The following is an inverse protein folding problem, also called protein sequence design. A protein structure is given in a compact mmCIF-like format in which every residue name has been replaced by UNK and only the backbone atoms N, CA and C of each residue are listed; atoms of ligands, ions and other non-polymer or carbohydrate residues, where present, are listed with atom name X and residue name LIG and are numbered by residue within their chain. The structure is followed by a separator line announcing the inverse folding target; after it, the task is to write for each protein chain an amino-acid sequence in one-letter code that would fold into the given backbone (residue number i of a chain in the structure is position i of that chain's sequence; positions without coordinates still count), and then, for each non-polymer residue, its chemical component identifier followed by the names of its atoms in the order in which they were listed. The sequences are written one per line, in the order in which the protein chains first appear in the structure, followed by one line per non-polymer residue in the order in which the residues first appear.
data_IF_396988236123
#
_entry.id   IF_396988236123
#
_cell.length_a   1.000
_cell.length_b   1.000
_cell.length_c   1.000
_cell.angle_alpha   90.00
_cell.angle_beta   90.00
_cell.angle_gamma   90.00
#
_symmetry.space_group_name_H-M   'P 1'
#
loop_
_entity.id
_entity.type
_entity.pdbx_description
1 polymer ?
#
# COMPACT_ATOMS: atom_id res chain seq x y z
N UNK A 1 10.88 -10.32 -4.71
CA UNK A 1 9.31 -9.87 -4.84
C UNK A 1 9.38 -8.46 -3.91
N UNK A 2 9.51 -7.40 -4.37
CA UNK A 2 9.57 -6.32 -3.06
C UNK A 2 7.76 -5.53 -3.31
N UNK A 3 7.34 -5.43 -2.57
CA UNK A 3 5.71 -4.77 -3.04
C UNK A 3 5.72 -3.29 -2.48
N UNK A 4 5.85 -2.47 -3.89
CA UNK A 4 5.40 -1.37 -3.23
C UNK A 4 3.98 -1.11 -2.44
N UNK A 5 4.39 0.51 -1.86
CA UNK A 5 3.52 0.59 -0.34
C UNK A 5 2.93 2.00 -0.76
N UNK A 6 2.13 2.57 0.52
CA UNK A 6 0.55 3.31 -0.31
C UNK A 6 1.20 4.54 -1.20
N UNK A 7 0.27 5.19 -1.54
CA UNK A 7 -0.13 6.25 -2.15
C UNK A 7 -1.01 6.87 -2.06
N UNK A 8 -0.76 7.85 -1.12
CA UNK A 8 -1.85 9.21 -0.95
C UNK A 8 -1.92 10.16 -2.09
N UNK A 9 -3.18 10.57 -2.94
CA UNK A 9 -3.55 11.97 -3.47
C UNK A 9 -4.42 12.62 -2.67
N UNK A 10 -4.24 13.66 -1.87
CA UNK A 10 -4.94 14.73 -1.33
C UNK A 10 -5.27 16.16 -2.27
N UNK A 11 -6.49 16.49 -2.62
CA UNK A 11 -7.18 17.56 -3.12
C UNK A 11 -7.70 18.64 -2.57
N UNK A 12 -6.93 19.95 -2.42
CA UNK A 12 -7.54 20.88 -1.39
C UNK A 12 -7.92 22.31 -2.49
N UNK A 13 -9.15 22.99 -1.58
CA UNK A 13 -9.88 23.93 -2.10
C UNK A 13 -9.88 24.66 -1.53
N UNK A 14 -8.82 26.09 -1.45
CA UNK A 14 -9.05 27.39 -0.46
C UNK A 14 -10.19 27.92 -1.03
N UNK A 15 -11.27 28.56 0.48
CA UNK A 15 -12.25 29.41 0.37
C UNK A 15 -11.17 30.76 0.06
N UNK A 16 -12.20 31.42 -0.76
CA UNK A 16 -11.89 32.88 -0.86
C UNK A 16 -11.10 33.64 0.08
N UNK A 17 -9.83 34.05 -0.04
CA UNK A 17 -9.28 35.20 1.18
C UNK A 17 -8.85 36.38 -0.29
N UNK A 18 -9.31 37.44 -0.07
CA UNK A 18 -8.67 38.38 -1.19
C UNK A 18 -7.36 39.41 -0.41
N UNK A 19 -6.70 38.84 -1.32
CA UNK A 19 -5.45 39.68 -1.01
C UNK A 19 -5.17 39.95 -2.40
N UNK A 20 -5.00 41.22 -2.53
CA UNK A 20 -4.27 42.00 -3.89
C UNK A 20 -2.63 41.69 -4.02
N UNK A 21 -2.85 41.66 -5.40
CA UNK A 21 -0.85 41.18 -5.62
C UNK A 21 -0.66 42.60 -6.15
N UNK A 22 0.25 42.32 -5.49
CA UNK A 22 1.65 43.55 -5.80
C UNK A 22 2.41 43.08 -6.87
N UNK A 23 3.50 44.20 -8.09
CA UNK A 23 3.68 43.30 -9.14
C UNK A 23 5.22 43.65 -8.36
N UNK A 24 5.88 42.76 -8.65
CA UNK A 24 7.43 42.90 -8.73
C UNK A 24 8.30 41.43 -10.06
N UNK A 25 8.69 42.38 -11.26
CA UNK A 25 9.56 41.47 -12.22
C UNK A 25 11.03 40.64 -11.54
N UNK A 26 10.92 39.46 -12.77
CA UNK A 26 12.58 39.27 -12.83
C UNK A 26 11.69 38.61 -14.53
N UNK A 27 12.32 39.44 -15.53
CA UNK A 27 12.65 39.17 -16.98
C UNK A 27 13.88 37.94 -16.77
N UNK A 28 13.94 36.52 -16.90
CA UNK A 28 14.97 36.15 -18.16
C UNK A 28 14.65 35.13 -19.16
N UNK A 29 14.00 35.63 -20.23
CA UNK A 29 15.39 35.57 -21.63
C UNK A 29 15.40 34.06 -21.80
N UNK A 30 14.80 33.49 -22.63
CA UNK A 30 15.42 32.32 -23.45
C UNK A 30 16.40 31.91 -24.42
N UNK A 31 17.37 31.53 -24.93
CA UNK A 31 17.87 31.61 -26.35
C UNK A 31 18.58 29.96 -26.47
N UNK A 32 18.05 29.57 -27.61
CA UNK A 32 18.47 28.12 -28.15
C UNK A 32 20.02 27.52 -28.83
N UNK A 33 20.54 26.44 -28.96
CA UNK A 33 21.38 26.59 -29.94
C UNK A 33 21.72 25.14 -29.59
N UNK A 34 21.65 23.91 -30.22
CA UNK A 34 22.30 23.82 -31.71
C UNK A 34 23.55 23.30 -31.42
N UNK A 35 24.14 21.63 -30.88
CA UNK A 35 24.72 21.11 -32.24
C UNK A 35 24.96 19.94 -32.27
N UNK A 36 24.94 19.22 -33.38
CA UNK A 36 24.62 17.53 -33.62
C UNK A 36 25.91 16.53 -33.59
N UNK A 37 25.43 15.20 -33.21
CA UNK A 37 26.11 14.22 -33.95
C UNK A 37 26.43 12.85 -33.31
N UNK A 38 25.34 11.70 -33.66
CA UNK A 38 26.11 10.28 -33.62
C UNK A 38 24.92 9.52 -33.97
N UNK A 39 25.12 8.96 -35.24
CA UNK A 39 23.99 7.68 -35.43
C UNK A 39 24.61 6.10 -35.05
N UNK A 40 23.63 5.72 -34.66
CA UNK A 40 23.48 4.20 -34.23
C UNK A 40 22.42 3.31 -34.36
N UNK A 41 22.04 2.81 -35.62
CA UNK A 41 21.05 2.22 -36.10
C UNK A 41 21.03 0.58 -35.43
N UNK A 42 20.44 0.25 -34.69
CA UNK A 42 19.88 -1.65 -34.53
C UNK A 42 18.67 -1.82 -34.59
N UNK A 43 18.17 -2.20 -35.24
CA UNK A 43 16.92 -3.27 -35.98
C UNK A 43 17.04 -4.57 -35.03
N UNK A 44 16.28 -4.91 -34.41
CA UNK A 44 15.87 -6.21 -33.65
C UNK A 44 14.52 -6.40 -34.46
N UNK A 45 14.32 -7.37 -35.06
CA UNK A 45 13.44 -7.74 -35.67
C UNK A 45 13.11 -9.65 -34.93
N UNK A 46 12.33 -9.17 -34.04
CA UNK A 46 12.24 -10.70 -33.60
C UNK A 46 10.90 -11.75 -34.21
N UNK A 47 11.16 -12.62 -35.06
CA UNK A 47 10.61 -13.28 -35.94
C UNK A 47 10.38 -14.80 -34.71
N UNK A 48 8.82 -14.81 -34.64
CA UNK A 48 8.81 -15.87 -33.88
C UNK A 48 7.88 -16.89 -34.71
N UNK A 49 8.25 -18.37 -34.95
CA UNK A 49 7.58 -19.26 -35.73
C UNK A 49 6.41 -20.24 -34.50
N UNK A 50 5.44 -20.58 -35.20
CA UNK A 50 4.75 -21.48 -34.62
C UNK A 50 5.67 -23.05 -34.78
N UNK A 51 5.56 -23.62 -33.87
CA UNK A 51 5.42 -25.40 -33.87
C UNK A 51 4.23 -25.73 -32.60
N UNK A 52 3.56 -26.40 -32.67
CA UNK A 52 2.70 -26.79 -32.61
C UNK A 52 2.91 -27.96 -32.28
N UNK A 53 3.01 -29.01 -30.48
CA UNK A 53 2.80 -30.45 -29.88
C UNK A 53 1.57 -30.64 -29.15
N UNK A 54 0.93 -31.77 -29.56
CA UNK A 54 -0.67 -32.14 -28.71
C UNK A 54 0.46 -32.81 -27.15
N UNK A 55 -0.24 -32.78 -26.16
CA UNK A 55 -0.96 -33.93 -25.58
C UNK A 55 -1.09 -34.30 -24.45
N UNK A 56 -2.34 -34.82 -24.29
CA UNK A 56 -3.00 -35.93 -23.26
C UNK A 56 -3.16 -35.12 -21.68
N UNK A 57 -4.72 -35.67 -22.01
CA UNK A 57 -4.97 -35.49 -19.93
C UNK A 57 -4.83 -36.85 -19.62
N UNK A 58 -4.62 -36.52 -18.28
CA UNK A 58 -4.82 -37.99 -17.11
C UNK A 58 -5.43 -37.20 -16.16
N UNK A 59 -6.71 -38.04 -15.79
CA UNK A 59 -7.38 -38.18 -14.46
C UNK A 59 -7.33 -38.66 -13.17
N UNK A 60 -7.78 -38.35 -12.36
CA UNK A 60 -7.73 -39.46 -10.81
C UNK A 60 -6.53 -38.33 -9.90
N UNK A 61 -6.96 -38.23 -8.28
CA UNK A 61 -7.94 -38.57 -7.25
C UNK A 61 -7.91 -37.46 -6.44
N UNK A 62 -9.80 -37.25 -6.17
CA UNK A 62 -9.87 -36.66 -4.93
C UNK A 62 -9.52 -37.35 -3.51
N UNK A 63 -9.82 -36.41 -2.50
CA UNK A 63 -9.36 -36.86 -1.01
C UNK A 63 -8.27 -35.53 0.16
N UNK A 64 -8.95 -34.30 -0.70
CA UNK A 64 -8.48 -33.56 0.42
C UNK A 64 -9.14 -32.22 0.54
N UNK A 65 -10.35 -31.65 -0.03
CA UNK A 65 -10.17 -30.22 -0.35
C UNK A 65 -11.68 -29.72 0.29
N UNK A 66 -11.88 -29.82 1.42
CA UNK A 66 -13.53 -29.08 1.95
C UNK A 66 -13.29 -28.27 3.11
N UNK A 67 -11.87 -27.77 3.71
CA UNK A 67 -11.85 -26.57 4.17
C UNK A 67 -11.18 -25.41 3.62
N UNK A 68 -10.47 -25.53 2.67
CA UNK A 68 -9.69 -24.27 1.64
C UNK A 68 -10.90 -24.03 0.60
N UNK A 69 -12.13 -24.52 0.03
CA UNK A 69 -12.76 -24.41 -1.04
C UNK A 69 -13.96 -22.78 -0.66
N UNK A 70 -14.18 -22.88 1.14
CA UNK A 70 -15.01 -22.16 1.26
C UNK A 70 -14.27 -19.99 1.69
N UNK A 71 -12.92 -20.40 1.70
CA UNK A 71 -12.33 -19.00 1.79
C UNK A 71 -11.88 -18.35 0.67
N UNK A 72 -11.66 -19.75 -0.31
CA UNK A 72 -11.20 -19.23 -1.69
C UNK A 72 -12.80 -18.94 -2.46
N UNK A 73 -13.72 -19.23 -2.39
CA UNK A 73 -14.93 -18.64 -2.39
C UNK A 73 -15.34 -17.63 -2.12
N UNK A 74 -14.96 -16.85 -0.77
CA UNK A 74 -15.75 -15.81 -0.18
C UNK A 74 -15.10 -14.77 -0.87
N UNK A 75 -13.46 -14.82 -0.61
CA UNK A 75 -12.23 -14.11 -1.51
C UNK A 75 -12.85 -13.80 -2.76
N UNK A 76 -12.79 -14.41 -3.90
CA UNK A 76 -13.16 -14.60 -5.23
C UNK A 76 -14.74 -13.98 -5.47
N UNK A 77 -15.57 -14.04 -4.48
CA UNK A 77 -16.97 -13.19 -4.55
C UNK A 77 -16.47 -12.03 -4.24
N UNK A 78 -15.98 -11.59 -2.95
CA UNK A 78 -15.45 -10.16 -2.96
C UNK A 78 -14.53 -9.52 -3.73
N UNK A 79 -13.65 -10.08 -4.43
CA UNK A 79 -12.84 -9.80 -5.53
C UNK A 79 -13.85 -8.93 -6.81
N UNK A 80 -15.28 -9.91 -6.83
CA UNK A 80 -15.29 -9.55 -7.83
C UNK A 80 -16.12 -8.23 -7.52
N UNK A 81 -17.16 -7.69 -6.53
CA UNK A 81 -17.24 -7.06 -6.24
C UNK A 81 -16.50 -5.63 -6.18
N UNK A 82 -15.30 -5.69 -5.51
CA UNK A 82 -13.97 -4.50 -5.42
C UNK A 82 -13.46 -4.20 -6.74
N UNK A 83 -13.88 -4.96 -7.67
CA UNK A 83 -13.15 -4.91 -8.96
C UNK A 83 -13.30 -3.26 -9.57
N UNK A 84 -12.29 -3.01 -9.99
CA UNK A 84 -12.57 -1.61 -10.98
C UNK A 84 -12.96 -2.83 -12.32
N UNK A 85 -14.29 -2.09 -12.44
CA UNK A 85 -14.90 -2.69 -14.10
C UNK A 85 -14.29 -1.60 -15.02
N UNK A 86 -12.99 -0.93 -15.16
CA UNK A 86 -12.37 0.15 -15.85
C UNK A 86 -11.82 -0.85 -16.66
N UNK A 87 -11.59 -0.65 -18.30
CA UNK A 87 -10.69 -0.64 -18.87
C UNK A 87 -8.89 -0.48 -18.92
N UNK A 88 -8.09 -1.28 -18.66
CA UNK A 88 -6.71 -0.63 -18.39
C UNK A 88 -6.49 -0.20 -19.65
N UNK A 89 -5.99 1.22 -19.71
CA UNK A 89 -5.62 2.44 -20.65
C UNK A 89 -4.16 2.11 -20.63
N UNK A 90 -3.62 1.14 -21.59
CA UNK A 90 -2.08 0.70 -22.49
C UNK A 90 -1.44 2.36 -22.32
N UNK A 91 -2.08 2.80 -23.07
CA UNK A 91 -1.76 4.04 -23.65
C UNK A 91 -1.16 5.35 -22.60
N UNK A 92 -1.92 5.44 -22.06
CA UNK A 92 -2.36 6.29 -20.56
C UNK A 92 -0.92 6.23 -19.60
N UNK A 93 -0.74 4.95 -19.51
CA UNK A 93 0.46 3.95 -19.01
C UNK A 93 1.50 4.44 -19.46
N UNK A 94 1.14 4.27 -20.68
CA UNK A 94 2.68 4.47 -21.51
C UNK A 94 3.35 5.66 -21.63
N UNK A 95 2.49 6.99 -21.91
CA UNK A 95 2.31 8.26 -22.18
C UNK A 95 2.77 9.06 -20.30
N UNK A 96 2.67 8.43 -19.30
CA UNK A 96 2.74 9.32 -18.04
C UNK A 96 3.99 7.93 -17.18
N UNK A 97 4.07 6.87 -17.69
CA UNK A 97 5.08 6.19 -17.39
C UNK A 97 6.19 6.28 -17.97
N UNK A 98 6.48 6.87 -19.45
CA UNK A 98 7.53 7.04 -20.08
C UNK A 98 9.03 7.53 -19.67
N UNK A 99 9.06 7.76 -18.03
CA UNK A 99 10.32 7.86 -17.67
C UNK A 99 11.79 6.58 -17.31
N UNK A 100 10.68 5.50 -17.21
CA UNK A 100 11.52 4.34 -16.85
C UNK A 100 11.67 3.70 -15.46
N UNK A 101 11.34 5.22 -14.56
CA UNK A 101 11.11 4.89 -13.32
C UNK A 101 10.11 4.45 -12.03
N UNK A 102 8.98 4.46 -12.74
CA UNK A 102 8.21 4.71 -11.98
C UNK A 102 6.80 4.23 -13.30
N UNK A 103 5.86 2.77 -12.62
CA UNK A 103 5.25 2.17 -13.09
C UNK A 103 3.38 2.40 -12.17
N UNK A 104 2.76 3.23 -12.85
CA UNK A 104 1.53 4.14 -11.78
C UNK A 104 0.70 2.82 -11.40
N UNK A 105 0.09 2.39 -10.56
CA UNK A 105 -0.65 1.95 -10.24
C UNK A 105 -2.10 2.71 -9.86
N UNK A 106 -3.75 1.40 -9.82
CA UNK A 106 -4.45 1.81 -10.50
C UNK A 106 -5.00 3.71 -11.15
N UNK A 107 -3.90 3.84 -12.18
CA UNK A 107 -3.80 5.26 -12.51
C UNK A 107 -5.55 5.92 -13.42
N UNK A 108 -6.13 5.06 -13.77
CA UNK A 108 -7.51 5.12 -14.19
C UNK A 108 -8.77 5.69 -13.39
N UNK A 109 -8.59 4.85 -11.91
CA UNK A 109 -9.39 4.76 -10.92
C UNK A 109 -8.87 6.10 -10.02
N UNK A 110 -7.79 6.35 -9.78
CA UNK A 110 -7.11 7.42 -9.27
C UNK A 110 -7.50 8.81 -9.74
N UNK A 111 -7.60 9.26 -11.19
CA UNK A 111 -8.09 9.91 -12.30
C UNK A 111 -9.34 10.14 -11.99
N UNK A 112 -9.93 9.01 -12.29
CA UNK A 112 -11.83 9.10 -12.02
C UNK A 112 -12.36 9.63 -11.16
N UNK A 113 -11.76 9.34 -9.50
CA UNK A 113 -12.07 9.79 -8.86
C UNK A 113 -12.09 11.40 -8.47
N UNK A 114 -10.85 11.79 -9.10
CA UNK A 114 -11.02 13.75 -9.34
C UNK A 114 -11.55 14.12 -10.60
N UNK A 115 -12.26 13.44 -11.55
CA UNK A 115 -12.52 14.03 -12.51
C UNK A 115 -13.40 15.02 -12.33
N UNK A 116 -14.66 14.32 -11.75
CA UNK A 116 -15.77 15.16 -11.23
C UNK A 116 -15.67 16.70 -10.41
N UNK A 117 -13.85 16.99 -9.60
CA UNK A 117 -13.59 17.52 -8.66
C UNK A 117 -13.18 19.09 -10.00
N UNK A 118 -13.09 19.83 -9.40
CA UNK A 118 -12.21 21.08 -9.82
C UNK A 118 -10.89 21.15 -8.70
N UNK A 119 -10.19 20.48 -9.81
CA UNK A 119 -8.76 20.25 -8.84
C UNK A 119 -7.93 21.68 -8.68
N UNK A 120 -7.79 22.53 -7.97
CA UNK A 120 -7.09 24.02 -7.48
C UNK A 120 -5.82 23.43 -7.05
N UNK A 121 -5.49 22.27 -6.47
CA UNK A 121 -4.34 22.00 -5.68
C UNK A 121 -4.55 20.40 -5.33
N UNK A 122 -3.56 19.95 -5.95
CA UNK A 122 -2.98 18.42 -5.79
C UNK A 122 -1.71 18.23 -4.65
N UNK A 123 -2.16 17.23 -4.14
CA UNK A 123 -0.62 16.10 -3.28
C UNK A 123 -0.53 15.15 -3.55
N UNK A 124 0.70 14.64 -4.00
CA UNK A 124 0.95 13.24 -4.44
C UNK A 124 1.77 13.21 -3.31
N UNK A 125 2.00 11.89 -2.91
CA UNK A 125 2.88 11.79 -2.06
C UNK A 125 2.68 10.17 -1.52
N UNK A 126 4.14 9.68 -0.91
CA UNK A 126 4.14 8.27 -0.85
C UNK A 126 4.40 7.96 0.79
N UNK A 127 3.75 7.43 1.53
CA UNK A 127 3.67 7.01 2.86
C UNK A 127 4.50 5.50 3.82
N UNK A 128 5.39 5.63 4.26
CA UNK A 128 6.32 4.50 4.69
C UNK A 128 7.43 4.34 3.71
N UNK A 129 8.01 3.46 3.59
CA UNK A 129 9.38 3.08 2.61
C UNK A 129 8.62 3.09 1.45
N UNK A 130 7.89 3.17 1.16
CA UNK A 130 6.51 3.15 -0.51
C UNK A 130 7.35 3.75 -1.54
N UNK A 131 8.23 2.57 -2.13
CA UNK A 131 8.86 2.57 -3.84
C UNK A 131 10.50 2.07 -3.66
N UNK A 132 11.11 2.30 -2.50
CA UNK A 132 12.22 1.65 -2.25
C UNK A 132 12.15 -0.29 -2.13
N UNK A 133 11.98 -0.41 -3.25
CA UNK A 133 11.88 -1.99 -3.26
C UNK A 133 14.05 -2.06 -3.01
N UNK A 134 14.06 -1.47 -2.89
CA UNK A 134 15.65 -1.21 -3.19
C UNK A 134 16.41 -1.71 -1.59
N UNK A 135 15.80 -0.62 -0.81
CA UNK A 135 15.89 -0.54 0.98
C UNK A 135 15.37 -1.63 1.66
N UNK A 136 14.45 -2.22 1.02
CA UNK A 136 14.00 -3.30 2.18
C UNK A 136 14.76 -4.34 1.65
N UNK A 137 15.81 -4.67 1.01
CA UNK A 137 16.67 -5.45 0.65
C UNK A 137 17.99 -5.62 1.01
N UNK A 138 18.31 -4.21 1.70
CA UNK A 138 19.74 -3.46 2.14
C UNK A 138 20.15 -4.65 3.43
N UNK A 139 20.63 -5.62 2.98
CA UNK A 139 21.53 -6.10 4.64
C UNK A 139 22.16 -5.55 5.65
N UNK A 140 23.08 -4.47 5.28
CA UNK A 140 23.88 -3.75 5.86
C UNK A 140 22.49 -3.27 7.29
N UNK A 141 21.40 -2.55 6.67
CA UNK A 141 20.80 -2.66 7.41
C UNK A 141 19.47 -3.17 8.09
N UNK A 142 19.45 -4.25 7.89
CA UNK A 142 19.61 -5.77 8.60
C UNK A 142 17.44 -5.62 8.41
N UNK A 143 17.33 -5.13 6.91
CA UNK A 143 16.24 -5.20 6.30
C UNK A 143 16.35 -7.07 5.15
N UNK A 144 17.33 -7.22 4.97
CA UNK A 144 17.31 -8.19 4.23
C UNK A 144 17.03 -10.03 5.10
N UNK A 145 15.74 -10.52 4.31
CA UNK A 145 16.11 -11.86 4.60
C UNK A 145 16.58 -12.88 4.19
N UNK A 146 17.44 -12.75 3.12
CA UNK A 146 18.40 -13.38 2.40
C UNK A 146 19.66 -13.33 2.76
N UNK A 147 20.45 -11.81 3.14
CA UNK A 147 21.42 -11.70 3.35
C UNK A 147 21.96 -11.28 5.05
N UNK A 148 22.90 -11.68 5.49
CA UNK A 148 23.16 -11.42 6.82
C UNK A 148 23.46 -10.26 7.12
N UNK A 149 23.11 -9.19 8.37
CA UNK A 149 23.65 -8.11 8.71
C UNK A 149 22.89 -7.81 10.29
N UNK A 150 22.97 -6.69 10.49
CA UNK A 150 22.71 -6.09 11.81
C UNK A 150 21.13 -6.50 12.17
N UNK A 151 20.72 -6.84 13.42
CA UNK A 151 18.75 -6.69 13.88
C UNK A 151 18.82 -5.23 14.05
N UNK A 152 18.77 -4.40 13.13
CA UNK A 152 18.44 -2.72 13.24
C UNK A 152 16.97 -2.55 12.44
N UNK A 153 16.34 -2.63 11.27
CA UNK A 153 15.41 -2.15 10.74
C UNK A 153 15.14 -1.18 11.27
N UNK A 154 15.91 0.37 11.22
CA UNK A 154 14.83 1.65 11.28
C UNK A 154 15.18 1.92 10.23
N UNK A 155 14.65 3.05 9.59
CA UNK A 155 14.49 3.69 8.35
C UNK A 155 14.99 5.03 8.64
N UNK A 156 14.96 5.52 9.90
CA UNK A 156 15.77 6.83 10.55
C UNK A 156 17.14 6.25 11.78
N UNK A 157 18.30 7.04 10.82
CA UNK A 157 19.44 6.18 11.31
C UNK A 157 19.32 7.05 13.09
N UNK A 158 18.41 7.86 12.75
CA UNK A 158 18.35 8.81 14.58
C UNK A 158 17.31 7.93 15.19
N UNK A 159 16.73 7.12 14.80
CA UNK A 159 15.64 6.30 15.83
C UNK A 159 16.25 5.79 16.89
N UNK A 160 15.82 5.42 17.65
CA UNK A 160 16.57 5.12 18.88
C UNK A 160 16.06 3.30 19.11
N UNK A 161 14.57 3.04 18.92
CA UNK A 161 14.73 1.29 18.97
C UNK A 161 15.12 0.74 17.63
N UNK A 162 15.76 -0.02 17.91
CA UNK A 162 16.12 -1.23 16.83
C UNK A 162 15.41 -2.53 17.11
N UNK A 163 15.27 -3.12 15.99
CA UNK A 163 14.61 -4.33 15.89
C UNK A 163 15.25 -5.74 17.07
N UNK A 164 17.02 -5.57 17.50
CA UNK A 164 17.28 -5.62 18.84
C UNK A 164 17.00 -6.06 19.84
N UNK A 165 16.78 -4.32 20.05
CA UNK A 165 15.89 -4.27 21.22
C UNK A 165 14.46 -4.83 21.79
N UNK A 166 14.14 -4.87 20.81
CA UNK A 166 12.28 -5.48 20.55
C UNK A 166 12.51 -6.60 20.77
N UNK A 167 13.56 -7.61 20.11
CA UNK A 167 13.60 -9.33 20.17
C UNK A 167 13.81 -9.51 21.42
N UNK A 168 15.19 -8.91 22.14
CA UNK A 168 15.93 -9.31 23.23
C UNK A 168 15.17 -8.45 24.57
N UNK A 169 14.68 -7.42 24.54
CA UNK A 169 14.23 -6.79 25.79
C UNK A 169 13.13 -6.34 26.35
N UNK A 170 12.29 -6.41 24.74
CA UNK A 170 10.47 -6.56 25.20
C UNK A 170 9.73 -7.18 25.88
N UNK A 171 9.05 -6.95 26.79
CA UNK A 171 8.39 -7.90 27.34
C UNK A 171 7.51 -9.30 25.86
N UNK A 172 7.40 -9.95 26.92
CA UNK A 172 6.96 -11.49 26.12
C UNK A 172 5.66 -11.35 25.24
N UNK A 173 4.83 -10.96 26.17
CA UNK A 173 3.64 -10.47 25.66
C UNK A 173 3.48 -9.27 24.36
N UNK A 174 4.60 -8.84 24.54
CA UNK A 174 4.59 -7.48 23.50
C UNK A 174 5.28 -7.80 21.96
N UNK A 175 6.35 -8.97 22.44
CA UNK A 175 6.94 -9.78 21.06
C UNK A 175 5.89 -10.22 20.58
N UNK A 176 4.96 -11.28 21.16
CA UNK A 176 3.95 -12.12 20.64
C UNK A 176 2.64 -11.08 19.71
N UNK A 177 2.18 -10.07 20.34
CA UNK A 177 1.52 -8.96 19.54
C UNK A 177 2.17 -8.14 18.68
N UNK A 178 3.29 -7.99 18.53
CA UNK A 178 3.57 -7.28 17.49
C UNK A 178 3.97 -8.67 16.39
N UNK A 179 4.04 -9.64 16.28
CA UNK A 179 3.94 -10.90 15.43
C UNK A 179 2.67 -11.45 15.65
N UNK A 180 1.70 -11.48 16.09
CA UNK A 180 0.19 -11.72 15.23
C UNK A 180 0.33 -10.74 15.04
N UNK A 181 -0.25 -9.12 15.16
CA UNK A 181 -0.71 -8.29 14.94
C UNK A 181 -0.10 -7.77 13.81
N UNK A 182 1.00 -7.34 13.78
CA UNK A 182 2.08 -6.40 12.42
C UNK A 182 2.46 -7.84 11.82
N UNK A 183 2.50 -8.88 11.95
CA UNK A 183 2.83 -9.75 11.36
C UNK A 183 2.01 -10.88 10.43
N UNK A 184 0.73 -10.65 11.16
CA UNK A 184 -0.60 -11.69 10.76
C UNK A 184 -0.16 -13.21 10.82
N UNK A 185 0.98 -13.57 11.63
CA UNK A 185 1.52 -14.93 11.68
C UNK A 185 0.58 -15.64 12.46
N UNK A 186 0.63 -16.95 12.10
CA UNK A 186 -0.46 -17.74 12.34
C UNK A 186 0.20 -18.81 13.69
N UNK A 187 1.51 -18.96 13.71
CA UNK A 187 2.17 -19.72 14.21
C UNK A 187 3.07 -18.69 15.51
N UNK A 188 2.35 -17.35 15.91
CA UNK A 188 3.07 -16.41 16.94
C UNK A 188 3.45 -16.64 17.99
N UNK A 189 2.66 -17.44 18.66
CA UNK A 189 2.80 -18.40 19.98
C UNK A 189 4.40 -19.05 19.69
N UNK A 190 4.37 -19.75 18.93
CA UNK A 190 5.40 -20.31 19.23
C UNK A 190 6.70 -19.90 19.15
N UNK A 191 6.99 -19.37 18.20
CA UNK A 191 8.06 -17.94 17.27
C UNK A 191 8.48 -17.14 18.80
N UNK A 192 7.40 -16.51 19.44
CA UNK A 192 7.20 -15.67 20.84
C UNK A 192 8.28 -16.71 21.71
N UNK A 193 7.91 -17.83 21.41
CA UNK A 193 8.43 -18.47 22.94
C UNK A 193 9.80 -18.91 22.50
N UNK A 194 10.23 -19.34 21.36
CA UNK A 194 11.62 -19.37 20.99
C UNK A 194 12.50 -17.85 20.84
N UNK A 195 12.16 -17.06 20.60
CA UNK A 195 12.67 -15.71 20.75
C UNK A 195 12.94 -15.35 21.91
N UNK A 196 12.33 -15.37 23.18
CA UNK A 196 11.86 -15.28 24.15
C UNK A 196 13.50 -16.42 24.93
N UNK A 197 13.16 -17.53 24.75
CA UNK A 197 14.22 -18.60 25.45
C UNK A 197 15.35 -18.73 24.46
N UNK A 198 15.50 -17.86 23.22
CA UNK A 198 16.60 -17.49 22.49
C UNK A 198 17.61 -16.23 23.66
N UNK A 199 17.26 -15.95 24.12
CA UNK A 199 17.40 -14.59 25.50
C UNK A 199 18.34 -15.40 26.44
N UNK A 200 17.45 -16.38 26.98
CA UNK A 200 18.55 -17.62 27.52
C UNK A 200 20.06 -17.40 27.40
N UNK A 201 20.50 -17.52 25.62
CA UNK A 201 21.97 -18.05 24.95
C UNK A 201 22.03 -16.81 24.30
N UNK A 202 22.04 -15.58 25.02
CA UNK A 202 22.81 -14.05 24.72
C UNK A 202 21.79 -13.69 23.89
N UNK A 203 20.65 -13.63 23.64
CA UNK A 203 19.71 -13.41 22.80
C UNK A 203 20.01 -13.06 20.99
N UNK A 204 19.30 -12.59 20.22
CA UNK A 204 19.20 -12.43 18.94
C UNK A 204 19.90 -11.12 18.68
N UNK A 205 21.46 -11.12 17.65
CA UNK A 205 21.54 -9.83 17.16
C UNK A 205 22.02 -9.79 15.76
N UNK A 206 21.85 -10.78 14.79
CA UNK A 206 21.82 -10.73 13.46
C UNK A 206 20.63 -10.93 12.86
N UNK A 207 20.51 -10.83 11.69
CA UNK A 207 19.23 -11.16 10.19
C UNK A 207 19.51 -12.56 10.23
N UNK A 208 20.77 -13.02 10.36
CA UNK A 208 20.93 -14.75 9.94
C UNK A 208 20.21 -15.39 10.92
N UNK A 209 20.84 -14.93 12.51
CA UNK A 209 20.09 -15.65 13.72
C UNK A 209 18.60 -15.86 13.86
N UNK A 210 17.97 -14.89 13.27
CA UNK A 210 16.26 -14.70 13.28
C UNK A 210 15.93 -15.75 12.54
N UNK A 211 17.05 -15.43 11.20
CA UNK A 211 16.33 -16.66 9.98
C UNK A 211 16.64 -18.05 10.40
N UNK A 212 17.56 -18.36 11.02
CA UNK A 212 17.99 -20.04 11.42
C UNK A 212 17.09 -20.07 12.74
N UNK A 213 16.56 -19.13 13.42
CA UNK A 213 15.49 -19.44 14.45
C UNK A 213 13.94 -19.75 13.82
N UNK A 214 13.76 -19.15 12.79
CA UNK A 214 12.35 -19.22 12.13
C UNK A 214 12.75 -20.29 10.79
N UNK A 215 13.75 -20.69 10.12
CA UNK A 215 13.45 -21.59 9.78
C UNK A 215 14.00 -23.53 10.91
N UNK A 216 14.47 -23.39 12.01
CA UNK A 216 14.12 -24.51 13.03
C UNK A 216 12.72 -24.74 13.01
N UNK A 217 11.78 -23.98 13.31
CA UNK A 217 10.52 -24.38 13.72
C UNK A 217 9.48 -24.82 12.42
N UNK A 218 9.96 -24.33 11.29
CA UNK A 218 9.57 -24.86 10.19
C UNK A 218 9.48 -26.46 9.45
N UNK A 219 8.52 -26.62 9.15
CA UNK A 219 8.23 -28.34 8.53
C UNK A 219 9.07 -27.97 7.52
N UNK A 220 10.07 -29.13 7.51
CA UNK A 220 11.15 -29.80 6.76
C UNK A 220 9.87 -29.75 4.81
N UNK A 221 8.72 -30.32 5.40
CA UNK A 221 7.39 -30.83 4.56
C UNK A 221 6.91 -29.69 3.75
N UNK A 222 6.96 -28.57 4.02
CA UNK A 222 6.68 -27.09 4.09
C UNK A 222 7.30 -26.63 2.94
N UNK A 223 8.79 -27.05 2.57
CA UNK A 223 10.02 -26.22 1.58
C UNK A 223 10.27 -25.22 2.14
N UNK A 224 10.86 -24.85 1.00
CA UNK A 224 11.92 -23.57 0.89
C UNK A 224 10.63 -22.23 0.90
N UNK A 225 9.75 -22.34 0.54
CA UNK A 225 8.71 -21.44 0.82
C UNK A 225 7.91 -21.16 1.93
N UNK A 226 8.14 -22.12 2.41
CA UNK A 226 7.17 -22.02 4.13
C UNK A 226 8.10 -21.21 5.48
N UNK A 227 9.61 -21.30 5.30
CA UNK A 227 10.03 -20.38 5.99
C UNK A 227 10.55 -19.11 5.26
N UNK A 228 10.74 -18.81 4.16
CA UNK A 228 10.48 -17.26 3.72
C UNK A 228 9.34 -16.66 3.84
N UNK A 229 8.18 -17.28 4.01
CA UNK A 229 6.80 -16.90 4.18
C UNK A 229 6.78 -15.88 5.80
N UNK A 230 7.07 -17.22 6.39
CA UNK A 230 7.30 -16.86 7.93
C UNK A 230 8.23 -15.60 8.01
N UNK A 231 9.22 -16.02 7.94
CA UNK A 231 10.14 -14.77 7.87
C UNK A 231 10.05 -13.66 7.22
N UNK A 232 9.64 -13.21 6.21
CA UNK A 232 8.51 -12.28 5.52
C UNK A 232 8.05 -11.42 6.53
N UNK A 233 6.82 -12.51 7.05
CA UNK A 233 6.05 -11.76 7.97
C UNK A 233 6.54 -11.37 9.29
N UNK A 234 7.67 -12.11 10.08
CA UNK A 234 8.53 -11.80 11.19
C UNK A 234 9.10 -10.34 10.92
N UNK A 235 10.12 -9.87 9.69
CA UNK A 235 11.04 -9.29 9.60
C UNK A 235 9.77 -8.08 9.10
N UNK A 236 8.53 -8.11 8.41
CA UNK A 236 7.28 -6.75 8.33
C UNK A 236 6.99 -6.53 9.61
N UNK A 237 6.81 -7.26 10.98
CA UNK A 237 6.52 -6.91 12.11
C UNK A 237 6.99 -6.21 12.77
N UNK A 238 8.62 -6.33 12.73
CA UNK A 238 9.79 -5.71 13.27
C UNK A 238 9.78 -4.49 12.72
N UNK A 239 9.73 -4.65 11.67
CA UNK A 239 10.08 -3.24 10.43
C UNK A 239 8.55 -2.20 11.19
N UNK A 240 7.69 -2.64 10.60
CA UNK A 240 6.42 -1.89 11.58
C UNK A 240 6.84 -1.47 12.86
N UNK A 241 7.00 -2.19 13.97
CA UNK A 241 7.38 -1.87 15.28
C UNK A 241 8.42 -1.12 15.53
N UNK A 242 9.16 -0.75 14.40
CA UNK A 242 10.76 -0.08 15.15
C UNK A 242 10.21 1.58 14.18
N UNK A 243 9.50 1.43 13.26
CA UNK A 243 9.43 2.26 12.74
C UNK A 243 8.42 3.56 12.51
N UNK A 244 7.12 2.95 13.66
CA UNK A 244 5.56 2.92 14.14
C UNK A 244 5.02 3.31 12.67
N UNK A 245 4.90 2.26 11.74
CA UNK A 245 4.55 2.86 10.32
C UNK A 245 3.03 2.85 10.66
N UNK A 246 1.99 1.83 11.20
CA UNK A 246 0.98 2.34 11.29
C UNK A 246 0.86 3.40 11.72
N UNK A 247 1.34 3.63 12.90
CA UNK A 247 0.71 5.15 13.82
C UNK A 247 0.99 6.36 12.71
N UNK A 248 2.43 6.34 12.24
CA UNK A 248 2.66 7.53 11.15
C UNK A 248 0.91 7.50 9.95
N UNK A 249 1.05 6.54 9.58
CA UNK A 249 0.09 6.36 8.73
C UNK A 249 -0.72 7.16 9.32
N UNK A 250 -1.37 6.47 10.39
CA UNK A 250 -2.86 6.78 10.67
C UNK A 250 -2.96 8.66 11.11
N UNK A 251 -1.83 8.90 11.49
CA UNK A 251 -1.29 10.94 11.97
C UNK A 251 -1.52 11.51 10.53
N UNK A 252 -0.24 10.72 9.64
CA UNK A 252 -0.66 11.75 8.32
C UNK A 252 -1.96 11.35 7.63
N UNK A 253 -3.06 10.47 7.73
CA UNK A 253 -4.09 10.10 7.00
C UNK A 253 -5.03 11.64 7.96
N UNK A 254 -4.93 11.72 9.10
CA UNK A 254 -5.90 12.56 9.75
C UNK A 254 -5.30 14.36 9.41
N UNK A 255 -4.30 14.56 9.62
CA UNK A 255 -3.27 15.70 8.99
C UNK A 255 -3.83 16.25 7.52
N UNK A 256 -3.92 15.11 6.80
CA UNK A 256 -4.43 15.20 5.48
C UNK A 256 -5.65 15.71 4.91
N UNK A 257 -6.38 15.00 5.96
CA UNK A 257 -8.01 15.13 5.70
C UNK A 257 -8.09 16.52 6.71
N UNK A 258 -7.39 16.66 7.61
CA UNK A 258 -7.62 18.64 8.21
C UNK A 258 -7.28 19.34 6.98
N UNK A 259 -6.45 19.32 6.45
CA UNK A 259 -5.78 20.38 5.39
C UNK A 259 -6.95 20.33 4.24
N UNK A 260 -7.47 19.25 3.83
CA UNK A 260 -8.49 19.24 2.82
C UNK A 260 -9.81 20.35 3.01
N UNK A 261 -10.16 21.14 1.93
CA UNK A 261 -11.33 21.61 2.12
C UNK A 261 -12.37 20.94 1.85
N UNK A 262 -13.78 21.63 2.22
CA UNK A 262 -15.29 21.25 2.16
C UNK A 262 -14.84 21.00 0.74
N UNK A 263 -15.39 19.75 0.27
CA UNK A 263 -15.85 19.01 -0.90
C UNK A 263 -14.13 18.48 -1.72
N UNK A 264 -13.49 18.43 -1.14
CA UNK A 264 -11.87 18.28 -1.13
C UNK A 264 -11.57 16.46 -1.08
N UNK A 265 -11.25 15.55 -1.40
CA UNK A 265 -11.09 14.21 -1.73
C UNK A 265 -9.67 13.59 -1.37
N UNK A 266 -9.62 13.02 -0.52
CA UNK A 266 -8.51 12.30 -0.20
C UNK A 266 -8.69 10.85 -0.85
N UNK A 267 -7.49 10.41 -1.78
CA UNK A 267 -7.48 8.92 -1.94
C UNK A 267 -6.49 8.34 -1.23
N UNK A 268 -6.32 7.37 -1.27
CA UNK A 268 -5.39 6.05 -0.47
C UNK A 268 -5.75 5.08 -1.29
N UNK A 269 -4.40 4.64 -1.81
CA UNK A 269 -4.15 3.26 -2.23
C UNK A 269 -2.85 2.28 -1.26
N UNK A 270 -3.23 1.18 -0.62
CA UNK A 270 -2.89 0.31 0.08
C UNK A 270 -2.29 -1.10 -0.31
N UNK A 271 -0.92 -1.21 -0.14
CA UNK A 271 -0.74 -2.72 -0.67
C UNK A 271 -0.54 -3.90 0.21
N UNK A 272 -1.20 -3.60 1.35
CA UNK A 272 -1.14 -4.63 2.43
C UNK A 272 -2.08 -4.18 3.28
N UNK A 273 -2.53 -5.85 3.81
CA UNK A 273 -4.06 -6.12 4.87
C UNK A 273 -4.16 -4.79 5.95
N UNK A 274 -3.02 -4.79 6.68
CA UNK A 274 -2.70 -3.75 7.57
C UNK A 274 -2.85 -2.25 7.35
N UNK A 275 -2.69 -1.68 6.38
CA UNK A 275 -2.61 -0.19 5.84
C UNK A 275 -4.25 -0.52 5.71
N UNK A 276 -4.64 -1.43 4.71
CA UNK A 276 -6.50 -1.04 4.70
C UNK A 276 -6.95 -1.01 5.49
N UNK A 277 -6.68 -1.83 6.45
CA UNK A 277 -7.16 -1.89 7.72
C UNK A 277 -7.37 -0.34 8.34
N UNK A 278 -6.12 0.04 8.59
CA UNK A 278 -5.75 1.11 9.09
C UNK A 278 -6.93 2.10 8.42
N UNK A 279 -6.41 2.26 7.28
CA UNK A 279 -7.00 3.64 6.59
C UNK A 279 -8.34 3.35 6.73
N UNK A 280 -9.11 2.44 6.62
CA UNK A 280 -10.61 2.22 7.00
C UNK A 280 -10.81 2.92 8.07
N UNK A 281 -10.28 2.08 8.97
CA UNK A 281 -10.87 2.19 10.77
C UNK A 281 -10.83 4.12 10.79
N UNK A 282 -9.36 4.53 10.33
CA UNK A 282 -9.37 5.78 10.37
C UNK A 282 -10.39 7.01 9.49
N UNK A 283 -10.58 6.50 8.43
CA UNK A 283 -11.67 6.97 7.63
C UNK A 283 -13.18 6.93 8.72
N UNK A 284 -13.77 5.66 9.06
CA UNK A 284 -14.42 5.65 9.84
C UNK A 284 -14.49 6.47 11.30
N UNK A 285 -13.44 6.58 11.64
CA UNK A 285 -12.94 7.75 12.88
C UNK A 285 -13.49 9.09 12.58
N UNK A 286 -12.95 9.23 11.07
CA UNK A 286 -12.94 10.86 10.70
C UNK A 286 -14.65 10.98 10.85
N UNK A 287 -15.06 10.25 9.93
CA UNK A 287 -16.78 10.58 9.77
C UNK A 287 -17.47 10.52 11.03
N UNK A 288 -17.21 10.26 11.87
CA UNK A 288 -17.78 9.99 13.47
C UNK A 288 -17.93 10.57 14.09
N UNK A 289 -16.19 11.31 14.48
CA UNK A 289 -15.56 12.20 15.20
C UNK A 289 -17.10 13.22 15.81
N UNK A 290 -17.31 13.59 17.10
CA UNK A 290 -18.02 14.83 17.49
C UNK A 290 -16.88 15.92 17.87
N UNK A 291 -16.87 17.08 16.84
CA UNK A 291 -15.88 17.68 17.30
C UNK A 291 -17.19 18.78 18.28
N UNK A 292 -16.33 19.11 19.41
CA UNK A 292 -17.15 20.00 20.90
C UNK A 292 -17.11 21.52 20.25
N UNK A 293 -16.77 21.71 19.17
CA UNK A 293 -16.40 23.24 18.62
C UNK A 293 -17.51 23.76 17.61
N UNK A 294 -18.45 22.83 17.47
CA UNK A 294 -18.97 23.19 15.89
C UNK A 294 -20.76 23.68 16.27
N UNK A 295 -20.59 24.98 16.29
CA UNK A 295 -22.01 25.46 16.93
C UNK A 295 -23.10 24.71 15.99
N UNK A 296 -24.40 24.16 16.44
CA UNK A 296 -24.73 23.71 16.53
C UNK A 296 -25.98 24.33 14.67
N UNK A 297 -25.94 24.70 14.12
CA UNK A 297 -27.09 24.83 13.72
C UNK A 297 -26.99 24.33 11.55
N UNK A 298 -26.97 22.96 11.24
CA UNK A 298 -27.90 23.05 9.87
C UNK A 298 -28.98 21.46 10.63
N UNK A 299 -29.95 21.42 10.16
CA UNK A 299 -31.26 20.93 9.78
C UNK A 299 -30.79 20.30 9.05
N UNK A 300 -31.20 18.67 8.63
CA UNK A 300 -31.15 17.63 7.49
C UNK A 300 -31.94 17.83 6.50
N UNK A 301 -31.27 18.22 5.08
CA UNK A 301 -32.18 18.35 4.18
C UNK A 301 -31.94 16.86 3.41
N UNK A 302 -32.05 15.92 3.69
CA UNK A 302 -32.89 14.99 2.87
C UNK A 302 -32.86 15.54 1.47
N UNK A 303 -32.16 15.26 0.14
CA UNK A 303 -32.42 15.43 -1.17
C UNK A 303 -32.03 14.53 -1.85
N UNK A 304 -33.47 14.13 -2.19
CA UNK A 304 -33.63 12.98 -3.54
C UNK A 304 -32.84 12.92 -4.61
N UNK A 305 -32.05 12.00 -5.20
CA UNK A 305 -31.42 11.48 -6.38
C UNK A 305 -31.06 12.25 -7.17
N UNK A 306 -29.99 13.05 -7.96
CA UNK A 306 -29.51 13.38 -9.21
C UNK A 306 -28.76 12.40 -9.95
N UNK A 307 -28.89 12.47 -11.40
CA UNK A 307 -28.72 11.13 -12.07
C UNK A 307 -27.39 11.73 -12.83
N UNK A 308 -26.31 12.28 -11.85
CA UNK A 308 -24.73 12.29 -12.12
C UNK A 308 -24.23 11.59 -11.14
N UNK A 309 -24.50 10.82 -10.59
CA UNK A 309 -23.57 9.39 -9.39
C UNK A 309 -22.46 9.03 -10.33
N UNK A 310 -21.40 9.63 -9.89
CA UNK A 310 -20.11 8.82 -10.69
C UNK A 310 -20.57 7.69 -10.50
N UNK A 311 -20.04 6.92 -11.65
CA UNK A 311 -19.80 5.58 -11.85
C UNK A 311 -18.96 4.71 -11.08
N UNK A 312 -17.92 4.99 -10.67
CA UNK A 312 -17.50 4.53 -9.75
C UNK A 312 -17.70 4.22 -8.04
N UNK A 313 -18.35 4.95 -8.14
CA UNK A 313 -18.91 5.34 -6.31
C UNK A 313 -20.22 4.23 -6.68
N UNK A 314 -19.52 2.96 -6.08
CA UNK A 314 -20.05 1.94 -5.47
C UNK A 314 -21.35 2.00 -4.09
N UNK A 315 -20.83 2.53 -3.29
CA UNK A 315 -20.90 2.62 -1.61
C UNK A 315 -20.78 3.27 -1.03
N UNK A 316 -21.43 4.63 -0.79
CA UNK A 316 -21.66 5.67 0.23
C UNK A 316 -21.15 5.19 1.78
N UNK A 317 -20.64 5.99 2.66
CA UNK A 317 -20.92 6.01 3.56
C UNK A 317 -20.98 7.64 4.18
N UNK A 318 -22.22 8.09 4.59
CA UNK A 318 -21.92 9.64 5.13
C UNK A 318 -21.74 9.63 6.47
N UNK A 319 -21.38 10.85 6.94
CA UNK A 319 -20.83 11.06 8.43
C UNK A 319 -21.12 12.38 8.73
N UNK A 320 -20.84 12.77 10.08
CA UNK A 320 -21.00 14.30 9.95
C UNK A 320 -19.86 15.45 9.92
N UNK A 321 -18.65 14.77 9.48
CA UNK A 321 -17.29 15.06 8.99
C UNK A 321 -16.62 15.14 7.50
N UNK A 322 -17.21 14.21 6.81
CA UNK A 322 -17.00 13.68 5.84
C UNK A 322 -18.21 12.88 5.53
N UNK A 323 -17.58 12.13 3.79
CA UNK A 323 -18.47 11.24 3.07
C UNK A 323 -17.31 10.44 2.68
N UNK A 324 -17.42 8.45 3.07
CA UNK A 324 -16.19 7.76 2.49
C UNK A 324 -17.27 7.25 1.19
N UNK A 325 -16.67 7.67 -0.19
CA UNK A 325 -17.39 7.35 -1.43
C UNK A 325 -16.43 5.48 -1.96
N UNK A 326 -15.83 4.48 -0.79
CA UNK A 326 -15.90 3.62 -1.45
C UNK A 326 -15.96 3.12 -0.05
N UNK A 327 -17.12 2.19 0.38
CA UNK A 327 -17.37 1.42 1.34
C UNK A 327 -16.45 0.11 1.18
N UNK A 328 -16.68 -0.58 0.38
CA UNK A 328 -15.22 -1.53 0.17
C UNK A 328 -14.40 -0.76 -0.73
N UNK A 329 -13.24 -0.99 -0.88
CA UNK A 329 -12.13 -0.32 -1.52
C UNK A 329 -12.13 -1.12 -2.84
N UNK A 330 -11.47 0.13 -3.81
CA UNK A 330 -11.45 -0.50 -5.18
C UNK A 330 -10.41 -1.36 -5.64
N UNK A 331 -10.19 -2.63 -6.26
CA UNK A 331 -9.29 -3.13 -6.91
C UNK A 331 -8.85 -3.46 -8.52
N UNK A 332 -7.44 -3.16 -8.80
CA UNK A 332 -6.91 -3.11 -9.81
C UNK A 332 -8.10 -4.21 -10.61
N UNK A 333 -8.45 -3.98 -12.14
CA UNK A 333 -8.58 -4.52 -13.26
C UNK A 333 -7.50 -6.09 -13.59
N UNK A 334 -8.55 -7.25 -14.39
CA UNK A 334 -7.58 -8.05 -14.76
C UNK A 334 -6.53 -7.85 -15.33
N UNK A 335 -6.61 -6.77 -16.49
CA UNK A 335 -5.77 -6.50 -17.01
C UNK A 335 -4.65 -5.84 -16.47
N UNK A 336 -4.78 -5.04 -16.05
CA UNK A 336 -4.02 -4.41 -14.62
C UNK A 336 -2.83 -5.49 -13.94
N UNK A 337 -3.96 -6.47 -13.82
CA UNK A 337 -2.96 -7.53 -12.71
C UNK A 337 -2.07 -8.19 -13.19
N UNK A 338 -2.38 -8.43 -14.66
CA UNK A 338 -1.46 -9.50 -15.38
C UNK A 338 -0.04 -8.69 -15.81
N UNK A 339 -0.76 -6.95 -16.76
CA UNK A 339 0.46 -6.63 -17.11
C UNK A 339 1.44 -5.78 -15.93
N UNK A 340 0.73 -4.55 -14.65
CA UNK A 340 1.53 -4.63 -13.58
C UNK A 340 1.55 -5.47 -12.46
N UNK A 341 2.45 -6.61 -12.33
CA UNK A 341 2.10 -7.45 -10.57
C UNK A 341 2.01 -6.79 -9.43
N UNK A 342 2.82 -5.70 -9.53
CA UNK A 342 2.83 -4.94 -8.30
C UNK A 342 1.44 -4.11 -8.13
N UNK A 343 0.17 -4.25 -8.93
CA UNK A 343 -1.28 -3.77 -8.56
C UNK A 343 -2.34 -4.77 -8.06
N UNK A 344 -0.97 -6.00 -7.86
CA UNK A 344 -2.15 -7.33 -7.46
C UNK A 344 -2.59 -7.30 -5.93
N UNK A 345 -2.06 -6.52 -5.16
CA UNK A 345 -2.34 -5.96 -4.10
C UNK A 345 -2.99 -4.83 -3.43
N UNK A 346 -2.84 -4.14 -4.38
CA UNK A 346 -3.56 -2.16 -4.62
C UNK A 346 -4.71 -2.65 -3.83
N UNK A 347 -5.36 -1.56 -3.15
CA UNK A 347 -6.74 -1.39 -2.72
C UNK A 347 -6.52 0.37 -2.47
N UNK A 348 -7.45 1.02 -3.14
CA UNK A 348 -8.26 1.74 -3.40
C UNK A 348 -9.46 2.26 -2.33
N UNK A 349 -9.35 3.42 -1.58
CA UNK A 349 -10.32 4.09 -0.69
C UNK A 349 -10.05 5.53 -0.60
N UNK A 350 -11.06 5.76 -1.02
CA UNK A 350 -11.58 7.37 -1.14
C UNK A 350 -12.44 8.16 -0.01
N UNK A 351 -11.85 8.71 0.78
CA UNK A 351 -12.89 9.86 1.85
C UNK A 351 -13.02 11.22 0.91
N UNK A 352 -14.27 12.00 1.34
CA UNK A 352 -14.35 13.56 0.77
C UNK A 352 -14.87 14.02 1.86
N UNK A 353 -14.27 15.23 2.39
CA UNK A 353 -14.45 16.30 3.28
C UNK A 353 -15.79 17.00 3.01
N UNK A 354 -16.74 17.38 3.91
CA UNK A 354 -18.08 17.90 3.94
C UNK A 354 -17.94 19.62 4.32
#
# INVERSE_FOLDING_TARGET
MAVATSLLLVSLCRSRCSLTPQPSSAKLKYTPNLFSRGLAHCKVSVFCSNKSTEKKEKKKKNGRLEQTSRSASAEAVVKRRTRSDREFDMELVEHYGISGAHTPVMLGEVLEVFAASTLRSFVDCTLGAAGHSSAVNNAERGFSILNDGPLDMRMNFQGSLKAEDILNSWPEAEVGRILRDYGEESNWHCLQTKIVNARLCGGLHSTGELVDLVRSMTPKSAGRQGWIKTATRVFQALRIAVNDELQTLKDALNACFDCLSSGGRLAVISFHSLEDRIVKQTFLDIINREDEDRDKRYEGTQRNGNENEEAWIKQIIKGKNGTILTKRPLTPSEMEERLNRRSRSAKLRVIQKL
#
